data_IF_918235498300
#
_entry.id   IF_918235498300
#
_cell.length_a   1.000
_cell.length_b   1.000
_cell.length_c   1.000
_cell.angle_alpha   90.00
_cell.angle_beta   90.00
_cell.angle_gamma   90.00
#
_symmetry.space_group_name_H-M   'P 1'
#
loop_
_entity.id
_entity.type
_entity.pdbx_description
1 polymer ?
#
# COMPACT_ATOMS: atom_id res chain seq x y z
N UNK A 1 12.74 12.59 -3.49
CA UNK A 1 12.40 11.30 -2.71
C UNK A 1 11.02 11.40 -3.37
N UNK A 2 10.68 10.11 -3.74
CA UNK A 2 9.17 9.57 -4.48
C UNK A 2 8.62 8.85 -3.49
N UNK A 3 7.44 8.60 -3.38
CA UNK A 3 6.85 7.74 -2.78
C UNK A 3 5.64 7.47 -3.93
N UNK A 4 5.97 5.76 -4.58
CA UNK A 4 5.34 5.19 -5.56
C UNK A 4 4.40 3.98 -4.56
N UNK A 5 2.61 4.68 -4.93
CA UNK A 5 1.88 3.68 -4.62
C UNK A 5 1.67 2.44 -6.24
N UNK A 6 2.33 1.01 -5.54
CA UNK A 6 2.24 -0.14 -6.14
C UNK A 6 0.73 -0.62 -5.98
N UNK A 7 0.18 -0.74 -7.30
CA UNK A 7 -1.78 -1.71 -7.07
C UNK A 7 -1.08 -3.08 -7.89
N UNK A 8 -2.31 -3.92 -7.16
CA UNK A 8 -2.39 -5.09 -8.04
C UNK A 8 -2.15 -5.78 -8.94
N UNK A 9 -2.64 -4.61 -9.84
CA UNK A 9 -2.79 -5.25 -11.44
C UNK A 9 -0.96 -5.52 -11.97
N UNK A 10 -0.66 -3.81 -11.66
CA UNK A 10 1.19 -4.20 -11.87
C UNK A 10 1.94 -5.09 -11.15
N UNK A 11 1.03 -6.24 -9.28
CA UNK A 11 1.77 -7.05 -9.80
C UNK A 11 1.81 -8.26 -10.70
N UNK A 12 2.82 -9.45 -10.64
CA UNK A 12 2.62 -10.33 -11.61
C UNK A 12 3.68 -9.91 -12.81
N UNK A 13 3.41 -10.62 -13.84
CA UNK A 13 4.72 -10.32 -15.36
C UNK A 13 5.06 -8.63 -15.43
N UNK A 14 4.54 -7.68 -14.86
CA UNK A 14 5.20 -6.54 -15.29
C UNK A 14 6.04 -6.12 -13.45
N UNK A 15 6.01 -7.13 -12.80
CA UNK A 15 6.41 -6.57 -11.59
C UNK A 15 8.28 -6.41 -11.48
N UNK A 16 8.85 -7.81 -12.44
CA UNK A 16 10.14 -7.27 -13.18
C UNK A 16 10.81 -6.56 -13.63
N UNK A 17 9.80 -5.90 -14.53
CA UNK A 17 10.22 -4.80 -15.49
C UNK A 17 10.56 -3.48 -14.64
N UNK A 18 9.00 -3.30 -13.63
CA UNK A 18 8.99 -2.09 -12.60
C UNK A 18 10.21 -2.25 -11.98
N UNK A 19 10.53 -3.68 -11.46
CA UNK A 19 11.75 -3.30 -10.16
C UNK A 19 13.19 -2.92 -10.86
N UNK A 20 13.30 -3.76 -11.94
CA UNK A 20 14.15 -3.17 -12.83
C UNK A 20 14.83 -1.21 -13.08
N UNK A 21 13.53 -1.13 -13.34
CA UNK A 21 13.68 0.61 -13.55
C UNK A 21 13.76 1.48 -12.16
N UNK A 22 12.85 1.26 -11.30
CA UNK A 22 13.16 1.57 -9.85
C UNK A 22 14.96 1.11 -9.41
N UNK A 23 15.16 0.03 -10.03
CA UNK A 23 16.77 -0.30 -9.75
C UNK A 23 17.67 0.73 -10.33
N UNK A 24 17.03 1.14 -11.51
CA UNK A 24 18.16 1.71 -12.34
C UNK A 24 18.29 3.40 -11.78
N UNK A 25 16.77 3.79 -11.60
CA UNK A 25 16.85 5.12 -10.61
C UNK A 25 17.35 4.88 -9.61
N UNK A 26 17.72 3.96 -8.85
CA UNK A 26 18.04 4.28 -7.74
C UNK A 26 19.31 4.45 -7.35
N UNK A 27 20.31 3.51 -8.54
CA UNK A 27 21.85 3.78 -8.96
C UNK A 27 21.99 5.04 -8.92
N UNK A 28 21.26 5.94 -9.41
CA UNK A 28 21.33 6.99 -10.07
C UNK A 28 21.47 8.51 -8.70
N UNK A 29 20.85 8.02 -7.39
CA UNK A 29 21.07 8.79 -5.89
C UNK A 29 19.13 9.27 -5.74
N UNK A 30 18.40 8.12 -6.34
CA UNK A 30 17.14 8.82 -6.02
C UNK A 30 16.47 7.90 -4.85
N UNK A 31 15.69 8.43 -4.39
CA UNK A 31 15.47 7.87 -3.21
C UNK A 31 14.00 7.45 -2.89
N UNK A 32 13.47 6.74 -2.69
CA UNK A 32 11.73 5.64 -3.09
C UNK A 32 11.24 5.18 -1.81
N UNK A 33 10.51 5.40 -1.40
CA UNK A 33 9.54 4.77 -0.70
C UNK A 33 8.49 4.30 -1.19
N UNK A 34 8.34 2.78 -1.47
CA UNK A 34 6.84 1.63 -1.69
C UNK A 34 5.66 1.62 -1.01
N UNK A 35 4.72 2.35 -1.17
CA UNK A 35 3.08 1.62 -0.43
C UNK A 35 2.59 0.51 -1.47
N UNK A 36 2.32 -0.45 -1.39
CA UNK A 36 1.28 -1.46 -2.24
C UNK A 36 -0.06 -1.73 -1.61
N UNK A 37 -0.74 -2.37 -3.00
CA UNK A 37 -1.95 -2.13 -2.76
C UNK A 37 -1.73 -4.03 -2.55
N UNK A 38 -3.24 -4.71 -2.68
CA UNK A 38 -3.66 -5.79 -2.64
C UNK A 38 -4.76 -6.15 -3.04
N UNK A 39 -5.61 -5.56 -3.67
CA UNK A 39 -6.75 -5.82 -3.74
C UNK A 39 -7.54 -6.98 -4.29
N UNK A 40 -6.72 -6.72 -5.90
CA UNK A 40 -7.34 -8.87 -6.97
C UNK A 40 -6.90 -9.78 -5.88
N UNK A 41 -5.37 -9.36 -4.81
CA UNK A 41 -4.66 -10.59 -4.55
C UNK A 41 -6.28 -10.96 -3.20
N UNK A 42 -6.75 -10.20 -2.24
CA UNK A 42 -7.91 -10.29 -1.49
C UNK A 42 -8.54 -11.10 -1.95
N UNK A 43 -8.80 -10.12 -3.20
CA UNK A 43 -10.34 -10.91 -3.42
C UNK A 43 -10.46 -12.91 -4.02
N UNK A 44 -9.30 -12.93 -4.59
CA UNK A 44 -8.66 -14.26 -4.82
C UNK A 44 -9.28 -14.93 -3.69
N UNK A 45 -8.44 -14.39 -2.34
CA UNK A 45 -8.54 -15.15 -1.28
C UNK A 45 -9.76 -15.04 -0.25
N UNK A 46 -10.22 -14.19 -0.83
CA UNK A 46 -12.10 -13.90 0.16
C UNK A 46 -12.69 -15.28 -0.64
N UNK A 47 -12.69 -15.41 -2.15
CA UNK A 47 -13.29 -16.23 -2.82
C UNK A 47 -13.04 -17.53 -2.47
N UNK A 48 -12.08 -18.06 -2.42
CA UNK A 48 -11.15 -19.07 -1.94
C UNK A 48 -12.10 -20.08 -0.38
N UNK A 49 -12.50 -18.73 0.48
CA UNK A 49 -12.67 -18.60 1.59
C UNK A 49 -14.47 -19.00 1.75
N UNK A 50 -14.90 -18.63 0.07
CA UNK A 50 -16.35 -18.38 0.23
C UNK A 50 -16.85 -17.20 0.85
N UNK A 51 -16.36 -16.15 1.46
CA UNK A 51 -16.31 -15.25 1.88
C UNK A 51 -16.76 -14.30 1.06
N UNK A 52 -17.72 -13.31 0.82
CA UNK A 52 -18.44 -12.46 -0.22
C UNK A 52 -17.67 -10.99 0.17
N UNK A 53 -17.35 -10.35 -0.98
CA UNK A 53 -16.93 -9.04 -0.76
C UNK A 53 -17.87 -7.86 -1.16
N UNK A 54 -17.77 -6.92 -0.09
CA UNK A 54 -18.81 -5.27 -0.73
C UNK A 54 -17.94 -4.73 -0.58
N UNK A 55 -18.01 -3.40 -1.24
CA UNK A 55 -17.36 -2.02 -1.49
C UNK A 55 -18.55 -0.62 -1.27
N UNK A 56 -18.18 -0.20 -0.88
CA UNK A 56 -18.89 1.19 -0.57
C UNK A 56 -17.83 2.70 -1.17
N UNK A 57 -18.17 3.58 -1.83
CA UNK A 57 -17.50 4.54 -2.04
C UNK A 57 -16.14 4.31 -2.27
N UNK A 58 -15.18 2.96 -2.97
CA UNK A 58 -14.12 3.06 -3.21
C UNK A 58 -13.66 2.43 -1.94
N UNK A 59 -14.08 1.86 -1.01
CA UNK A 59 -13.74 0.96 -0.07
C UNK A 59 -14.03 -0.07 0.35
N UNK A 60 -13.30 -0.89 0.68
CA UNK A 60 -13.81 -2.47 1.27
C UNK A 60 -14.70 -2.49 2.19
N UNK A 61 -15.68 -2.76 2.46
CA UNK A 61 -16.53 -3.30 3.69
C UNK A 61 -15.69 -3.99 4.33
N UNK A 62 -14.96 -3.67 5.78
CA UNK A 62 -14.12 -4.63 5.80
C UNK A 62 -14.84 -5.81 7.66
N UNK A 63 -15.26 -6.29 7.68
CA UNK A 63 -15.83 -7.44 9.22
C UNK A 63 -14.78 -7.98 9.51
N UNK A 64 -14.69 -8.60 10.78
CA UNK A 64 -13.60 -8.79 11.27
C UNK A 64 -12.63 -10.23 10.32
N UNK A 65 -13.84 -10.69 10.04
CA UNK A 65 -13.15 -11.94 8.92
C UNK A 65 -12.74 -11.91 8.03
N UNK A 66 -13.56 -10.42 7.19
CA UNK A 66 -12.38 -9.69 5.78
C UNK A 66 -11.01 -9.18 6.66
N UNK A 67 -11.20 -9.03 7.52
CA UNK A 67 -9.83 -8.14 8.29
C UNK A 67 -8.61 -9.15 8.32
N UNK A 68 -8.95 -10.52 8.94
CA UNK A 68 -7.96 -11.62 8.92
C UNK A 68 -7.24 -12.08 7.22
N UNK A 69 -8.32 -11.86 6.66
CA UNK A 69 -7.87 -12.01 4.97
C UNK A 69 -7.11 -10.62 5.01
N UNK A 70 -7.78 -9.37 4.75
CA UNK A 70 -6.98 -8.30 4.50
C UNK A 70 -5.45 -8.25 4.84
N UNK A 71 -5.43 -8.74 6.26
CA UNK A 71 -3.78 -8.55 7.24
C UNK A 71 -2.83 -9.85 6.40
N UNK A 72 -3.94 -10.74 6.43
CA UNK A 72 -2.89 -11.63 5.82
C UNK A 72 -2.16 -11.86 4.36
N UNK A 73 -2.83 -11.34 3.54
CA UNK A 73 -2.50 -10.75 2.43
C UNK A 73 -1.45 -10.48 2.28
N UNK A 74 -2.07 -8.92 2.62
CA UNK A 74 -1.16 -7.69 2.75
C UNK A 74 0.31 -7.67 3.02
N UNK A 75 0.00 -7.95 4.35
CA UNK A 75 1.28 -7.90 5.33
C UNK A 75 1.97 -9.48 5.19
N UNK A 76 1.54 -10.22 4.73
CA UNK A 76 2.15 -11.73 4.40
C UNK A 76 2.51 -11.93 3.03
N UNK A 77 1.67 -11.76 1.86
CA UNK A 77 1.79 -12.72 0.29
C UNK A 77 2.07 -11.39 0.11
N UNK A 78 1.60 -10.13 -0.30
CA UNK A 78 1.97 -8.99 -1.55
C UNK A 78 3.66 -8.68 -0.75
N UNK A 79 3.22 -8.09 0.67
CA UNK A 79 4.38 -7.22 1.12
C UNK A 79 5.55 -8.06 0.68
N UNK A 80 5.62 -9.47 1.16
CA UNK A 80 6.63 -10.47 0.64
C UNK A 80 7.33 -10.51 -0.55
N UNK A 81 5.59 -10.56 -1.36
CA UNK A 81 6.14 -10.62 -2.91
C UNK A 81 6.68 -9.36 -3.23
N UNK A 82 6.41 -8.33 -3.14
CA UNK A 82 7.50 -7.02 -3.80
C UNK A 82 8.26 -6.76 -3.11
N UNK A 83 9.07 -6.80 -1.55
CA UNK A 83 10.23 -7.14 -1.08
C UNK A 83 11.02 -8.40 -2.08
N UNK A 84 10.75 -9.45 -2.51
CA UNK A 84 11.40 -10.40 -3.07
C UNK A 84 12.11 -9.83 -4.27
N UNK A 85 11.10 -9.16 -5.05
CA UNK A 85 11.15 -8.83 -6.08
C UNK A 85 12.16 -7.76 -6.38
N UNK A 86 11.79 -6.75 -5.49
CA UNK A 86 13.13 -5.65 -5.31
C UNK A 86 14.39 -6.27 -5.09
N UNK A 87 14.71 -6.93 -3.80
CA UNK A 87 15.68 -7.52 -3.64
C UNK A 87 16.68 -8.29 -4.92
N UNK A 88 15.90 -9.14 -5.76
CA UNK A 88 16.09 -9.72 -6.82
C UNK A 88 16.56 -8.96 -8.29
N UNK A 89 15.87 -7.57 -8.06
CA UNK A 89 16.72 -6.57 -8.61
C UNK A 89 18.07 -5.40 -7.70
N UNK A 90 18.32 -6.15 -7.10
CA UNK A 90 19.66 -5.68 -6.39
C UNK A 90 19.30 -4.25 -5.43
N UNK A 91 17.83 -4.46 -5.20
CA UNK A 91 17.62 -3.03 -3.84
C UNK A 91 17.26 -3.72 -2.76
N UNK A 92 17.99 -2.75 -1.85
CA UNK A 92 18.01 -2.79 -0.16
C UNK A 92 16.43 -2.81 0.19
N UNK A 93 16.00 -4.04 -0.25
CA UNK A 93 14.67 -3.56 0.44
C UNK A 93 14.11 -4.13 1.06
N UNK A 94 12.92 -3.18 2.12
CA UNK A 94 12.71 -3.74 3.41
C UNK A 94 11.35 -3.81 3.93
N UNK A 95 10.35 -4.59 4.07
CA UNK A 95 8.84 -4.67 4.07
C UNK A 95 8.84 -4.46 5.15
N UNK A 96 7.90 -3.35 5.87
CA UNK A 96 7.00 -2.89 6.92
C UNK A 96 5.93 -2.83 6.68
N UNK A 97 4.63 -2.18 8.13
CA UNK A 97 3.15 -2.06 7.80
C UNK A 97 3.35 -1.05 8.59
N UNK A 98 2.02 -0.14 8.60
CA UNK A 98 2.00 0.87 8.75
C UNK A 98 1.61 0.45 10.18
N UNK A 99 1.39 -0.58 11.02
CA UNK A 99 1.43 -0.81 12.56
C UNK A 99 2.73 -1.05 12.80
N UNK A 100 3.92 -1.16 12.31
CA UNK A 100 5.39 -1.18 12.47
C UNK A 100 5.69 0.28 12.99
N UNK A 101 6.24 0.76 14.75
CA UNK A 101 6.15 1.84 14.79
C UNK A 101 5.50 3.24 15.29
N UNK A 102 4.45 2.57 15.20
CA UNK A 102 2.88 3.92 14.83
C UNK A 102 3.20 4.45 13.56
N UNK A 103 3.83 4.26 12.36
CA UNK A 103 3.97 4.55 11.10
C UNK A 103 2.86 5.75 10.74
N UNK A 104 1.48 4.38 10.62
CA UNK A 104 0.25 4.62 10.65
C UNK A 104 -0.68 5.38 11.72
N UNK A 105 -1.09 6.01 12.72
CA UNK A 105 -1.90 6.36 13.47
C UNK A 105 -3.14 6.48 12.78
N UNK A 106 -4.31 5.68 13.10
CA UNK A 106 -5.48 5.50 12.64
C UNK A 106 -6.81 5.35 14.19
N UNK A 107 -7.98 5.63 13.30
CA UNK A 107 -9.29 5.71 14.07
C UNK A 107 -9.87 4.76 13.25
N UNK A 108 -11.14 4.46 13.22
CA UNK A 108 -12.16 3.59 12.49
C UNK A 108 -13.08 5.06 12.01
N UNK A 109 -12.98 4.84 10.62
CA UNK A 109 -13.53 5.90 9.67
C UNK A 109 -15.23 6.05 9.92
N UNK A 110 -16.11 4.94 10.10
CA UNK A 110 -17.66 4.54 10.44
C UNK A 110 -17.38 3.44 10.16
N UNK A 111 -17.57 2.69 11.58
CA UNK A 111 -17.81 1.28 11.36
C UNK A 111 -18.71 0.68 11.16
N UNK A 112 -20.29 1.74 11.45
CA UNK A 112 -21.82 0.60 10.92
C UNK A 112 -21.67 0.61 9.48
N UNK A 113 -20.68 1.64 8.78
CA UNK A 113 -20.82 1.42 7.44
C UNK A 113 -19.68 1.40 6.84
N UNK A 114 -18.61 0.91 7.34
CA UNK A 114 -17.48 0.16 6.53
C UNK A 114 -16.85 -1.08 7.24
N UNK A 115 -17.21 -1.18 8.35
CA UNK A 115 -16.25 -2.07 9.21
C UNK A 115 -14.87 -1.70 9.88
N UNK A 116 -14.30 -2.74 9.80
CA UNK A 116 -12.79 -2.23 10.47
C UNK A 116 -11.70 -1.40 9.45
N UNK A 117 -12.61 -0.19 8.97
CA UNK A 117 -11.83 0.44 7.83
C UNK A 117 -11.19 1.83 8.31
N UNK A 118 -10.09 2.07 8.23
CA UNK A 118 -9.11 2.78 8.89
C UNK A 118 -8.89 4.00 8.15
N UNK A 119 -9.08 5.06 9.06
CA UNK A 119 -9.00 6.97 8.49
C UNK A 119 -7.58 6.85 9.22
N UNK A 120 -6.42 7.78 8.47
CA UNK A 120 -5.13 8.05 9.42
C UNK A 120 -5.48 8.96 9.55
N UNK A 121 -5.14 9.82 11.14
CA UNK A 121 -5.28 10.75 11.97
C UNK A 121 -3.87 11.47 11.74
N UNK A 122 -2.76 10.65 11.79
CA UNK A 122 -1.29 11.20 11.46
C UNK A 122 -0.19 10.29 10.61
N UNK A 123 0.52 10.63 10.37
CA UNK A 123 2.08 9.86 9.94
C UNK A 123 3.03 10.02 10.97
N UNK A 124 3.92 8.78 11.48
CA UNK A 124 4.72 9.06 12.12
C UNK A 124 5.96 8.73 11.13
N UNK A 125 6.48 9.59 10.40
CA UNK A 125 7.33 8.89 9.32
C UNK A 125 8.82 8.61 10.09
N UNK A 126 9.06 8.24 11.28
CA UNK A 126 10.43 8.32 11.88
C UNK A 126 11.29 7.09 11.40
N UNK A 127 10.40 5.82 11.70
CA UNK A 127 10.58 4.51 10.72
C UNK A 127 11.33 4.87 9.71
N UNK A 128 10.39 4.92 8.55
CA UNK A 128 10.78 5.39 7.19
C UNK A 128 11.75 6.17 7.03
N UNK A 129 12.04 7.24 7.59
CA UNK A 129 13.10 8.22 7.75
C UNK A 129 14.44 7.04 8.23
N UNK A 130 14.47 6.61 9.38
CA UNK A 130 15.97 5.97 9.69
C UNK A 130 16.03 4.66 8.63
N UNK A 131 15.01 4.17 7.93
CA UNK A 131 15.27 3.24 6.77
C UNK A 131 15.74 3.93 5.84
N UNK A 132 15.80 5.13 5.29
CA UNK A 132 16.65 5.74 4.32
C UNK A 132 17.19 6.04 4.79
N UNK A 133 17.69 6.98 5.48
CA UNK A 133 19.09 7.18 5.81
C UNK A 133 20.28 6.04 6.16
N UNK A 134 19.59 4.77 6.82
CA UNK A 134 20.58 3.32 6.40
C UNK A 134 21.07 3.43 5.51
N UNK A 135 20.07 3.45 3.92
CA UNK A 135 20.29 3.01 2.53
C UNK A 135 18.87 2.29 2.20
N UNK A 136 18.30 1.80 3.13
CA UNK A 136 17.08 0.86 2.54
C UNK A 136 15.90 1.99 2.10
N UNK A 137 15.43 0.91 0.90
CA UNK A 137 14.17 0.92 0.86
C UNK A 137 12.74 0.66 0.88
N UNK A 138 11.94 1.34 1.96
CA UNK A 138 10.80 1.01 2.78
C UNK A 138 9.99 0.53 1.74
N UNK A 139 9.23 -0.91 1.79
CA UNK A 139 7.71 -1.28 1.14
C UNK A 139 7.12 -1.20 2.24
N UNK A 140 6.16 -0.73 1.98
CA UNK A 140 5.05 -0.59 3.25
C UNK A 140 3.15 -0.99 2.52
N UNK A 141 3.13 -1.98 3.86
CA UNK A 141 1.84 -2.33 3.74
C UNK A 141 0.74 -1.29 4.08
N UNK A 142 -0.39 -0.79 3.67
CA UNK A 142 -1.30 -0.25 4.82
C UNK A 142 -2.31 -1.11 5.32
N UNK A 143 -1.89 -1.37 6.49
CA UNK A 143 -2.28 -2.29 7.57
C UNK A 143 -1.59 -1.56 8.70
N UNK A 144 -2.71 -0.88 9.63
CA UNK A 144 -2.37 -0.56 10.83
C UNK A 144 -3.32 -0.34 11.97
N UNK A 145 -2.31 -0.88 13.28
CA UNK A 145 -3.29 -0.90 14.22
C UNK A 145 -4.09 0.93 14.85
N UNK A 146 -4.93 0.25 15.27
CA UNK A 146 -5.93 1.45 16.25
C UNK A 146 -5.20 1.52 17.60
N UNK A 147 -5.39 2.58 18.75
CA UNK A 147 -4.72 2.81 20.32
C UNK A 147 -5.18 1.67 20.86
N UNK A 148 -6.49 0.88 20.53
CA UNK A 148 -6.91 -0.59 20.76
C UNK A 148 -6.53 -1.89 20.37
N UNK A 149 -5.10 -1.42 19.67
CA UNK A 149 -4.33 -2.72 18.87
C UNK A 149 -5.01 -3.73 18.50
N UNK A 150 -6.38 -3.05 17.58
CA UNK A 150 -7.30 -3.78 16.27
C UNK A 150 -6.75 -3.15 15.04
N UNK A 151 -6.33 -4.45 14.01
CA UNK A 151 -5.60 -4.04 13.09
C UNK A 151 -6.95 -3.14 11.95
N UNK A 152 -6.70 -2.37 11.01
CA UNK A 152 -7.76 -1.75 10.28
C UNK A 152 -6.87 -1.59 9.08
N UNK A 153 -7.86 -1.93 8.28
CA UNK A 153 -7.31 -1.74 6.69
C UNK A 153 -7.83 -0.62 6.37
N UNK A 154 -6.36 -0.08 5.77
CA UNK A 154 -6.67 1.49 5.30
C UNK A 154 -6.21 1.41 3.88
N UNK A 155 -7.31 2.26 2.68
CA UNK A 155 -6.71 2.15 1.56
C UNK A 155 -5.09 2.89 1.63
N UNK A 156 -4.98 1.90 0.21
CA UNK A 156 -3.47 2.05 -0.23
C UNK A 156 -2.79 3.71 -0.96
N UNK A 157 -3.92 4.19 -1.73
CA UNK A 157 -3.95 5.78 -2.44
C UNK A 157 -3.39 6.47 -1.20
N UNK A 158 -4.77 6.65 -0.12
CA UNK A 158 -4.75 7.39 0.91
C UNK A 158 -3.72 7.14 1.75
N UNK A 159 -2.64 6.29 1.92
CA UNK A 159 -1.72 5.76 2.51
C UNK A 159 -0.51 5.91 1.73
N UNK A 160 -0.62 6.26 0.40
CA UNK A 160 0.89 6.33 -0.05
C UNK A 160 0.88 8.68 -0.24
N UNK A 161 -0.41 9.07 -0.38
CA UNK A 161 -0.89 10.39 0.05
C UNK A 161 -0.28 11.05 1.18
N UNK A 162 -0.59 10.25 2.20
CA UNK A 162 -0.30 10.60 3.86
C UNK A 162 1.13 10.86 4.01
N UNK A 163 1.57 9.52 3.49
CA UNK A 163 3.36 9.09 3.57
C UNK A 163 4.10 10.00 3.12
N UNK A 164 3.40 10.33 1.72
CA UNK A 164 3.91 11.55 0.64
C UNK A 164 4.31 12.80 1.29
N UNK A 165 3.38 13.22 1.93
CA UNK A 165 3.22 14.65 2.45
C UNK A 165 3.81 14.68 3.45
N UNK A 166 3.91 13.63 4.50
CA UNK A 166 4.59 13.62 5.97
C UNK A 166 6.15 13.57 5.83
N UNK A 167 6.24 12.80 4.76
CA UNK A 167 7.91 12.86 3.61
C UNK A 167 8.35 14.35 3.32
N UNK A 168 7.64 14.84 2.82
CA UNK A 168 7.55 16.21 1.99
C UNK A 168 7.98 15.62 0.31
N UNK A 169 7.77 14.71 -0.03
CA UNK A 169 8.06 14.13 -1.34
C UNK A 169 7.96 14.76 -2.02
N UNK A 170 9.19 14.95 -3.35
CA UNK A 170 8.86 16.28 -4.65
C UNK A 170 8.01 15.11 -5.52
N UNK A 171 7.66 14.07 -6.08
CA UNK A 171 7.00 13.37 -6.16
C UNK A 171 5.96 11.87 -5.87
N UNK A 172 4.76 11.98 -6.16
CA UNK A 172 3.88 10.35 -5.49
C UNK A 172 3.62 10.44 -7.35
N UNK A 173 3.78 9.16 -6.93
CA UNK A 173 3.73 8.24 -8.55
C UNK A 173 2.35 7.30 -8.17
N UNK A 174 0.92 6.77 -8.88
CA UNK A 174 -0.25 5.64 -8.69
C UNK A 174 -0.21 5.16 -9.89
N UNK A 175 0.49 4.15 -9.31
CA UNK A 175 0.33 3.00 -10.57
C UNK A 175 -0.82 1.87 -10.78
N UNK A 176 -1.60 2.32 -11.44
CA UNK A 176 -2.90 1.88 -11.67
C UNK A 176 -3.61 1.29 -13.25
N UNK A 177 -4.18 0.82 -13.60
CA UNK A 177 -4.54 -0.27 -14.43
C UNK A 177 -5.50 0.56 -15.45
N UNK A 178 -5.91 2.27 -15.70
CA UNK A 178 -6.13 3.49 -16.67
C UNK A 178 -5.12 3.84 -16.79
N UNK A 179 -5.21 4.30 -17.99
CA UNK A 179 -4.18 5.23 -18.80
C UNK A 179 -3.81 6.70 -18.01
N UNK A 180 -4.96 7.20 -17.22
CA UNK A 180 -5.24 8.30 -16.24
C UNK A 180 -6.25 8.70 -15.58
N UNK A 181 -6.52 10.15 -15.44
CA UNK A 181 -8.09 10.64 -15.17
C UNK A 181 -8.95 11.32 -16.18
N UNK A 182 -9.87 10.61 -16.29
CA UNK A 182 -10.93 10.73 -17.72
C UNK A 182 -11.40 12.02 -17.17
N UNK A 183 -11.42 12.81 -18.38
CA UNK A 183 -12.31 14.29 -18.10
C UNK A 183 -14.01 13.79 -17.79
N UNK A 184 -14.35 12.84 -18.16
CA UNK A 184 -15.97 12.13 -17.99
C UNK A 184 -16.04 10.56 -17.81
N UNK A 185 -15.65 10.33 -16.39
CA UNK A 185 -16.16 9.05 -15.92
C UNK A 185 -17.84 8.82 -16.64
N UNK A 186 -18.23 7.62 -17.47
CA UNK A 186 -17.19 6.44 -17.76
C UNK A 186 -17.19 6.40 -18.96
N UNK A 187 -17.11 7.66 -19.85
CA UNK A 187 -15.75 7.72 -21.30
C UNK A 187 -14.86 7.69 -21.25
N UNK A 188 -14.21 6.20 -22.01
CA UNK A 188 -12.76 6.71 -21.89
C UNK A 188 -12.11 7.06 -22.74
N UNK A 189 -12.41 7.48 -23.79
CA UNK A 189 -11.78 9.09 -24.60
C UNK A 189 -11.71 10.01 -24.48
N UNK A 190 -12.78 10.40 -23.44
CA UNK A 190 -11.93 11.91 -22.52
C UNK A 190 -11.00 11.68 -22.11
#
# INVERSE_FOLDING_TARGET
MIVIKFGGHAMGEHSRKWASEIASRFKLGERFVIVHGGGPQIDKELARRGIEKSSVNGFRVTTPEIMEVVEFVLTGSVLRSVVRDLIAAGLPAVGITGSDNQLLEVELRDEAKFGLVGKIKRVNSKIINDLLDMGYLPVISPVANDSSTRALNVNADIAAGAIAGSLRASETLFLTDVPGIYSAWPDRSS
#
